data_IF_084693943587
#
_entry.id   IF_084693943587
#
_cell.length_a   1.000
_cell.length_b   1.000
_cell.length_c   1.000
_cell.angle_alpha   90.00
_cell.angle_beta   90.00
_cell.angle_gamma   90.00
#
_symmetry.space_group_name_H-M   'P 1'
#
loop_
_entity.id
_entity.type
_entity.pdbx_description
1 polymer ?
#
# COMPACT_ATOMS: atom_id res chain seq x y z
N UNK A 1 -2.14 10.95 -15.32
CA UNK A 1 -2.44 10.23 -14.55
C UNK A 1 -4.29 9.98 -14.98
N UNK A 2 -5.11 10.72 -15.45
CA UNK A 2 -5.78 10.48 -16.13
C UNK A 2 -6.61 8.86 -16.74
N UNK A 3 -5.51 9.08 -17.90
CA UNK A 3 -5.72 7.94 -18.76
C UNK A 3 -5.36 6.61 -17.95
N UNK A 4 -4.62 6.62 -17.21
CA UNK A 4 -4.44 5.00 -16.48
C UNK A 4 -5.41 5.26 -15.17
N UNK A 5 -6.05 5.76 -14.80
CA UNK A 5 -7.44 6.08 -14.07
C UNK A 5 -8.93 5.46 -15.01
N UNK A 6 -8.62 5.63 -16.33
CA UNK A 6 -9.83 5.15 -17.25
C UNK A 6 -9.36 3.88 -17.56
N UNK A 7 -8.15 3.61 -17.84
CA UNK A 7 -7.51 2.45 -18.30
C UNK A 7 -8.26 0.86 -17.26
N UNK A 8 -7.70 1.23 -15.92
CA UNK A 8 -7.99 0.64 -14.54
C UNK A 8 -9.55 0.38 -14.34
N UNK A 9 -10.41 1.50 -14.69
CA UNK A 9 -11.70 1.74 -14.35
C UNK A 9 -12.81 1.19 -15.52
N UNK A 10 -12.28 1.05 -16.38
CA UNK A 10 -12.71 0.03 -17.81
C UNK A 10 -12.22 -1.81 -17.52
N UNK A 11 -11.40 -1.81 -16.76
CA UNK A 11 -11.50 -2.98 -16.03
C UNK A 11 -11.95 -3.34 -14.78
N UNK A 12 -12.75 -2.92 -14.14
CA UNK A 12 -13.05 -3.14 -12.58
C UNK A 12 -12.21 -2.74 -11.72
N UNK A 13 -10.95 -2.41 -12.02
CA UNK A 13 -10.61 -1.92 -10.55
C UNK A 13 -10.86 -0.38 -10.27
N UNK A 14 -10.96 -0.23 -9.15
CA UNK A 14 -11.54 0.25 -8.17
C UNK A 14 -10.58 1.69 -6.99
N UNK A 15 -9.33 0.75 -7.36
CA UNK A 15 -8.25 1.80 -6.52
C UNK A 15 -6.90 1.35 -7.30
N UNK A 16 -6.13 2.74 -6.91
CA UNK A 16 -4.64 2.80 -7.67
C UNK A 16 -4.29 3.07 -6.11
N UNK A 17 -3.12 2.38 -6.19
CA UNK A 17 -1.83 2.01 -4.99
C UNK A 17 -0.67 2.75 -5.73
N UNK A 18 0.38 3.44 -4.71
CA UNK A 18 1.55 3.59 -5.59
C UNK A 18 2.09 4.24 -4.51
N UNK A 19 3.78 4.33 -4.15
CA UNK A 19 4.86 4.49 -3.63
C UNK A 19 5.49 6.09 -4.27
N UNK A 20 5.81 7.14 -3.34
CA UNK A 20 6.82 8.20 -3.90
C UNK A 20 7.81 8.23 -3.02
N UNK A 21 8.89 9.00 -3.25
CA UNK A 21 9.91 9.39 -2.39
C UNK A 21 9.65 11.00 -1.73
N UNK A 22 9.52 12.07 -3.39
CA UNK A 22 9.48 13.04 -3.43
C UNK A 22 8.13 13.74 -3.91
N UNK A 23 7.13 13.12 -4.07
CA UNK A 23 6.14 13.82 -5.19
C UNK A 23 4.96 13.41 -4.25
N UNK A 24 4.53 13.50 -3.04
CA UNK A 24 3.55 12.85 -2.43
C UNK A 24 2.26 14.22 -2.15
N UNK A 25 3.23 15.40 -2.12
CA UNK A 25 2.26 16.83 -2.15
C UNK A 25 1.19 17.02 -3.64
N UNK A 26 1.97 16.25 -4.85
CA UNK A 26 1.53 16.23 -5.96
C UNK A 26 0.59 15.37 -6.46
N UNK A 27 0.84 14.41 -6.09
CA UNK A 27 -0.40 13.24 -6.04
C UNK A 27 -1.20 13.42 -4.87
N UNK A 28 -1.02 14.21 -4.07
CA UNK A 28 -2.52 14.54 -3.00
C UNK A 28 -3.15 15.62 -3.68
N UNK A 29 -2.46 16.31 -4.60
CA UNK A 29 -2.99 17.38 -5.69
C UNK A 29 -4.28 16.76 -6.53
N UNK A 30 -3.49 15.90 -6.60
CA UNK A 30 -4.71 14.30 -7.82
C UNK A 30 -5.77 13.64 -7.42
N UNK A 31 -5.83 13.95 -5.69
CA UNK A 31 -6.75 13.02 -4.95
C UNK A 31 -6.21 11.94 -4.32
N UNK A 32 -5.05 11.51 -4.34
CA UNK A 32 -4.26 10.66 -3.58
C UNK A 32 -4.21 10.91 -2.08
N UNK A 33 -4.50 9.89 -1.42
CA UNK A 33 -4.68 10.27 0.45
C UNK A 33 -3.29 9.07 0.80
N UNK A 34 -2.65 9.31 1.95
CA UNK A 34 -1.76 8.66 2.46
C UNK A 34 -2.16 6.91 2.65
N UNK A 35 -1.49 6.00 3.19
CA UNK A 35 -2.14 4.74 3.29
C UNK A 35 -0.88 4.18 3.64
N UNK A 36 -2.09 3.03 4.00
CA UNK A 36 -0.88 1.59 4.48
C UNK A 36 0.00 0.50 3.40
N UNK A 37 0.85 0.27 3.85
CA UNK A 37 1.76 -0.07 2.47
C UNK A 37 0.92 -1.42 1.99
N UNK A 38 0.98 -1.80 0.65
CA UNK A 38 0.22 -2.41 -0.51
C UNK A 38 1.25 -3.72 -0.79
N UNK A 39 1.14 -4.60 -0.75
CA UNK A 39 1.97 -5.92 -1.10
C UNK A 39 1.79 -6.30 -2.59
N UNK A 40 2.58 -6.28 -4.22
CA UNK A 40 1.84 -7.01 -5.68
C UNK A 40 1.86 -8.15 -5.35
N UNK A 41 0.95 -9.32 -5.47
CA UNK A 41 1.19 -10.49 -5.42
C UNK A 41 2.09 -11.14 -7.14
N UNK A 42 3.04 -9.82 -7.74
CA UNK A 42 3.48 -10.17 -8.69
C UNK A 42 3.07 -11.41 -10.04
N UNK A 43 4.02 -11.36 -10.71
CA UNK A 43 3.88 -13.16 -12.08
C UNK A 43 3.49 -14.17 -10.70
N UNK A 44 3.88 -14.32 -9.36
CA UNK A 44 3.59 -15.65 -8.36
C UNK A 44 2.27 -15.60 -8.57
N UNK A 45 1.13 -14.45 -8.60
CA UNK A 45 -0.37 -14.70 -8.36
C UNK A 45 -0.95 -15.87 -9.30
N UNK A 46 -0.67 -15.50 -10.47
CA UNK A 46 -0.67 -16.95 -11.27
C UNK A 46 -0.54 -18.13 -11.38
N UNK A 47 0.39 -18.11 -10.40
CA UNK A 47 1.21 -20.00 -10.14
C UNK A 47 0.84 -20.41 -8.80
N UNK A 48 0.71 -19.67 -7.62
CA UNK A 48 0.37 -19.55 -6.20
C UNK A 48 -1.19 -19.64 -6.14
N UNK A 49 -1.56 -21.21 -5.11
CA UNK A 49 -2.89 -20.94 -4.69
C UNK A 49 -3.29 -19.81 -3.43
N UNK A 50 -4.32 -19.68 -3.79
CA UNK A 50 -4.56 -18.32 -2.87
C UNK A 50 -4.51 -18.01 -1.63
N UNK A 51 -4.68 -19.80 -1.17
CA UNK A 51 -4.14 -19.89 0.42
C UNK A 51 -2.97 -19.75 0.64
N UNK A 52 -1.93 -19.71 -0.39
CA UNK A 52 -0.65 -19.18 -0.27
C UNK A 52 -0.47 -17.91 -0.09
N UNK A 53 -0.81 -17.30 -1.09
CA UNK A 53 -1.01 -15.42 -1.32
C UNK A 53 -1.39 -14.94 0.00
N UNK A 54 -1.95 -15.76 1.15
CA UNK A 54 -3.10 -14.87 2.20
C UNK A 54 -2.24 -15.54 2.66
N UNK A 55 -0.78 -16.33 3.32
CA UNK A 55 -0.06 -16.41 3.76
C UNK A 55 1.02 -15.04 4.02
N UNK A 56 1.09 -14.46 2.68
CA UNK A 56 1.91 -13.22 1.93
C UNK A 56 1.39 -11.68 2.98
N UNK A 57 -0.08 -12.20 3.24
CA UNK A 57 -0.93 -10.90 3.50
C UNK A 57 -0.67 -11.05 4.98
N UNK A 58 -0.76 -11.94 5.59
CA UNK A 58 -0.58 -12.32 7.33
C UNK A 58 1.23 -11.57 7.40
N UNK A 59 1.11 -10.88 8.91
CA UNK A 59 1.65 -10.18 9.42
C UNK A 59 2.18 -11.65 10.08
N UNK A 60 3.43 -11.74 10.60
CA UNK A 60 3.71 -12.80 11.56
C UNK A 60 4.05 -12.11 13.13
N UNK A 61 2.65 -12.48 13.38
CA UNK A 61 2.91 -11.81 15.16
C UNK A 61 1.37 -12.47 16.06
N UNK A 62 0.44 -13.35 15.43
CA UNK A 62 -0.16 -13.30 16.55
C UNK A 62 -0.12 -15.53 16.86
N UNK A 63 0.65 -15.10 18.28
CA UNK A 63 0.70 -15.78 19.36
C UNK A 63 0.80 -15.47 20.51
N UNK A 64 -0.71 -15.63 21.27
CA UNK A 64 -0.67 -15.45 22.74
C UNK A 64 -0.25 -14.17 23.74
N UNK A 65 -1.52 -13.42 23.97
CA UNK A 65 -1.95 -13.21 25.03
C UNK A 65 -2.62 -11.36 25.04
N UNK A 66 -3.62 -11.38 26.04
CA UNK A 66 -4.71 -10.16 25.73
C UNK A 66 -3.76 -9.25 26.41
N UNK A 67 -4.69 -8.15 25.63
CA UNK A 67 -4.19 -6.52 25.40
C UNK A 67 -3.66 -6.10 24.01
N UNK A 68 -4.44 -5.50 23.38
CA UNK A 68 -4.62 -4.33 22.42
C UNK A 68 -3.33 -4.59 21.61
N UNK A 69 -3.89 -5.19 20.71
CA UNK A 69 -2.64 -4.88 19.40
C UNK A 69 -1.88 -3.43 19.54
N UNK A 70 -0.61 -3.16 19.40
CA UNK A 70 -0.39 -2.02 19.14
C UNK A 70 -0.21 -2.50 17.40
N UNK A 71 -1.03 -2.76 16.77
CA UNK A 71 -1.40 -1.53 15.27
C UNK A 71 -0.85 -0.40 15.65
N UNK A 72 0.89 -0.14 15.76
CA UNK A 72 1.51 0.92 16.11
C UNK A 72 0.86 1.78 14.87
N UNK A 73 -0.26 2.68 15.64
CA UNK A 73 -0.72 4.37 14.64
C UNK A 73 0.45 4.81 14.22
N UNK A 74 0.95 4.19 13.08
CA UNK A 74 2.32 5.12 12.33
C UNK A 74 1.43 5.41 11.75
N UNK A 75 0.81 6.77 12.12
CA UNK A 75 0.99 7.88 11.33
C UNK A 75 1.84 8.93 10.16
N UNK A 76 1.80 8.00 8.84
CA UNK A 76 2.25 8.78 7.94
C UNK A 76 1.64 10.01 7.80
N UNK A 77 2.57 10.94 7.31
CA UNK A 77 2.18 12.66 7.49
C UNK A 77 2.90 13.01 6.11
N UNK A 78 2.53 13.80 5.06
CA UNK A 78 2.78 14.57 3.91
C UNK A 78 4.58 14.85 3.94
N UNK A 79 5.08 15.11 5.34
CA UNK A 79 6.50 15.11 5.45
C UNK A 79 7.21 13.94 6.23
N UNK A 80 6.04 13.28 7.34
CA UNK A 80 7.15 12.32 7.35
C UNK A 80 6.51 10.59 7.22
N UNK A 81 6.88 10.03 7.00
CA UNK A 81 7.21 8.49 6.77
C UNK A 81 7.72 7.87 7.83
N UNK A 82 6.60 6.86 8.14
CA UNK A 82 8.08 5.78 9.11
C UNK A 82 8.62 4.10 7.78
N UNK A 83 8.38 4.01 6.73
CA UNK A 83 8.17 3.53 5.53
C UNK A 83 9.34 3.66 4.86
N UNK A 84 10.07 2.87 4.55
CA UNK A 84 11.41 2.93 4.00
C UNK A 84 11.89 1.73 2.44
N UNK A 85 12.20 2.09 1.67
CA UNK A 85 12.45 1.12 0.50
C UNK A 85 13.79 0.26 0.96
N UNK A 86 13.74 -0.15 -0.25
CA UNK A 86 15.33 -1.44 -0.11
C UNK A 86 16.58 -0.94 0.01
N UNK A 87 16.99 0.42 0.07
CA UNK A 87 17.76 1.46 0.34
C UNK A 87 17.32 1.83 1.54
N UNK A 88 16.82 2.09 2.49
CA UNK A 88 16.69 2.42 3.97
C UNK A 88 15.79 3.74 3.80
N UNK A 89 15.56 4.65 2.13
CA UNK A 89 15.18 6.12 2.36
C UNK A 89 13.68 5.99 2.44
N UNK A 90 13.16 6.98 3.02
CA UNK A 90 11.86 7.21 3.21
C UNK A 90 10.94 7.16 2.38
N UNK A 91 9.78 6.55 1.87
CA UNK A 91 8.97 6.11 1.30
C UNK A 91 7.31 6.72 1.71
N UNK A 92 6.74 6.97 1.03
CA UNK A 92 5.49 7.61 0.92
C UNK A 92 4.30 6.32 0.04
N UNK A 93 3.58 5.71 0.87
CA UNK A 93 2.22 5.02 0.51
C UNK A 93 1.38 5.47 0.28
N UNK A 94 1.05 5.69 -0.75
CA UNK A 94 -0.48 6.71 -1.33
C UNK A 94 -1.98 5.91 -2.08
N UNK A 95 -2.90 5.79 -1.87
CA UNK A 95 -3.98 5.40 -2.89
C UNK A 95 -4.93 6.26 -3.26
N UNK A 96 -5.75 5.88 -4.25
CA UNK A 96 -6.35 6.93 -4.78
C UNK A 96 -7.76 6.04 -5.39
N UNK A 97 -8.81 6.19 -4.90
CA UNK A 97 -10.29 5.61 -5.52
C UNK A 97 -10.49 5.71 -6.57
N UNK A 98 -10.60 5.07 -7.43
CA UNK A 98 -10.93 5.52 -9.28
C UNK A 98 -12.41 4.69 -9.86
#
# INVERSE_FOLDING_TARGET
MQETECYAKARGFRRLCLTTHDKQHFYAHLGYVLSMPVQNAGVMASFMPMEVLERFSKLPGTDATHGECPARLVFQTLEETPYRDAKGVPIFWMHKDI
#
